data_IF_998079701832
#
_entry.id   IF_998079701832
#
_cell.length_a   1.000
_cell.length_b   1.000
_cell.length_c   1.000
_cell.angle_alpha   90.00
_cell.angle_beta   90.00
_cell.angle_gamma   90.00
#
_symmetry.space_group_name_H-M   'P 1'
#
loop_
_entity.id
_entity.type
_entity.pdbx_description
1 polymer ?
#
# COMPACT_ATOMS: atom_id res chain seq x y z
N UNK A 1 16.28 -8.91 9.11
CA UNK A 1 16.14 -8.58 8.11
C UNK A 1 17.75 -9.17 6.91
N UNK A 2 17.16 -9.77 6.16
CA UNK A 2 18.53 -10.54 5.34
C UNK A 2 19.58 -9.64 4.42
N UNK A 3 19.01 -8.81 4.26
CA UNK A 3 19.54 -7.81 3.45
C UNK A 3 20.31 -6.63 4.50
N UNK A 4 20.23 -6.76 5.83
CA UNK A 4 20.57 -5.32 6.93
C UNK A 4 21.78 -6.16 7.34
N UNK A 5 22.86 -5.76 7.83
CA UNK A 5 23.99 -6.33 8.70
C UNK A 5 23.24 -6.26 9.76
N UNK A 6 23.61 -7.22 10.95
CA UNK A 6 23.08 -7.44 12.47
C UNK A 6 23.38 -6.46 13.33
N UNK A 7 24.50 -5.61 13.09
CA UNK A 7 24.83 -4.25 13.91
C UNK A 7 23.67 -3.39 13.38
N UNK A 8 23.19 -3.05 12.33
CA UNK A 8 22.64 -2.22 11.82
C UNK A 8 21.33 -2.55 12.20
N UNK A 9 20.79 -3.57 12.36
CA UNK A 9 19.24 -4.37 12.78
C UNK A 9 19.19 -4.05 14.38
N UNK A 10 20.27 -4.35 14.88
CA UNK A 10 20.14 -3.85 16.54
C UNK A 10 20.00 -2.54 16.95
N UNK A 11 20.72 -1.75 16.34
CA UNK A 11 21.04 0.30 16.66
C UNK A 11 19.17 0.65 16.03
N UNK A 12 18.82 0.12 15.07
CA UNK A 12 17.55 0.22 14.55
C UNK A 12 16.46 -0.58 15.50
N UNK A 13 16.45 -1.34 16.15
CA UNK A 13 15.82 -1.80 17.18
C UNK A 13 15.63 -0.75 18.44
N UNK A 14 16.79 -0.87 19.02
CA UNK A 14 17.62 0.29 19.90
C UNK A 14 16.88 1.66 19.56
N UNK A 15 16.63 2.19 18.70
CA UNK A 15 16.32 3.77 18.36
C UNK A 15 15.06 3.10 17.88
N UNK A 16 14.18 2.11 17.75
CA UNK A 16 12.61 1.99 18.05
C UNK A 16 11.84 1.27 19.89
N UNK A 17 12.72 1.23 20.24
CA UNK A 17 12.69 1.20 21.64
C UNK A 17 12.73 2.31 22.37
N UNK A 18 13.57 3.58 22.26
CA UNK A 18 13.57 4.77 22.87
C UNK A 18 11.96 5.17 22.59
N UNK A 19 11.43 5.01 21.81
CA UNK A 19 9.96 5.48 21.46
C UNK A 19 9.00 5.11 22.57
N UNK A 20 8.53 6.11 22.81
CA UNK A 20 6.56 5.43 23.50
C UNK A 20 5.91 4.91 22.35
N UNK A 21 5.18 3.92 22.74
CA UNK A 21 3.84 3.30 21.76
C UNK A 21 3.58 4.15 20.74
N UNK A 22 2.82 5.39 21.41
CA UNK A 22 1.82 6.47 21.09
C UNK A 22 3.12 7.13 19.58
N UNK A 23 4.49 6.86 19.81
CA UNK A 23 5.09 7.95 19.02
C UNK A 23 5.63 6.70 17.86
N UNK A 24 5.52 5.22 17.89
CA UNK A 24 5.72 4.29 16.83
C UNK A 24 4.57 4.23 16.22
N UNK A 25 3.20 4.41 16.51
CA UNK A 25 1.99 4.39 16.45
C UNK A 25 1.71 5.22 15.14
N UNK A 26 2.37 6.91 15.69
CA UNK A 26 2.30 8.12 14.64
C UNK A 26 3.35 7.79 13.83
N UNK A 27 4.53 6.97 13.67
CA UNK A 27 5.35 7.50 12.76
C UNK A 27 4.88 6.03 11.80
N UNK A 28 4.13 4.89 12.23
CA UNK A 28 3.68 3.80 11.25
C UNK A 28 2.33 4.92 10.13
N UNK A 29 1.90 5.22 10.88
CA UNK A 29 0.68 5.93 10.16
C UNK A 29 0.79 6.80 9.22
N UNK A 30 1.88 7.84 9.62
CA UNK A 30 2.76 9.03 8.61
C UNK A 30 3.40 7.66 7.57
N UNK A 31 4.20 6.90 7.71
CA UNK A 31 4.83 6.02 6.65
C UNK A 31 3.82 5.82 5.70
N UNK A 32 2.57 4.87 6.49
CA UNK A 32 1.31 4.32 5.29
C UNK A 32 0.53 5.67 4.76
N UNK A 33 0.28 6.64 5.34
CA UNK A 33 -0.23 8.03 4.36
C UNK A 33 0.44 8.22 2.99
N UNK A 34 1.76 8.00 3.47
CA UNK A 34 2.77 8.90 2.65
C UNK A 34 3.14 7.28 1.12
N UNK A 35 3.03 6.41 1.77
CA UNK A 35 3.34 5.08 1.03
C UNK A 35 1.57 5.76 0.20
N UNK A 36 0.73 5.38 0.28
CA UNK A 36 -0.90 4.97 0.48
C UNK A 36 -0.66 6.93 -1.00
N UNK A 37 0.14 8.03 -0.53
CA UNK A 37 -0.35 8.87 -1.32
C UNK A 37 1.02 8.33 -2.98
N UNK A 38 1.82 7.56 -2.48
CA UNK A 38 3.01 7.56 -3.83
C UNK A 38 2.42 6.41 -4.60
N UNK A 39 1.44 5.06 -4.03
CA UNK A 39 0.87 4.12 -4.81
C UNK A 39 -0.49 5.04 -5.79
N UNK A 40 -1.39 6.06 -4.92
CA UNK A 40 -2.24 6.90 -5.87
C UNK A 40 -1.69 7.61 -6.79
N UNK A 41 -0.88 8.21 -6.64
CA UNK A 41 0.45 9.08 -7.80
C UNK A 41 0.55 8.14 -8.98
N UNK A 42 1.06 6.92 -8.68
CA UNK A 42 1.37 6.09 -9.52
C UNK A 42 0.34 5.83 -10.28
N UNK A 43 -0.58 5.05 -9.85
CA UNK A 43 -1.75 4.40 -10.66
C UNK A 43 -2.51 5.66 -11.49
N UNK A 44 -2.60 7.00 -11.14
CA UNK A 44 -3.10 7.91 -11.83
C UNK A 44 -2.08 8.38 -13.00
N UNK A 45 -0.53 8.06 -12.80
CA UNK A 45 0.28 8.26 -13.85
C UNK A 45 0.29 6.85 -14.79
N UNK A 46 -0.17 6.07 -14.54
CA UNK A 46 -0.17 4.68 -15.50
C UNK A 46 -1.54 4.50 -16.40
N UNK A 47 -2.51 4.90 -15.75
CA UNK A 47 -3.99 5.08 -16.52
C UNK A 47 -4.32 6.18 -17.60
N UNK A 48 -4.52 6.27 -18.53
CA UNK A 48 -4.63 6.91 -19.41
C UNK A 48 -6.31 7.81 -19.28
N UNK A 49 -6.52 8.27 -19.45
CA UNK A 49 -8.46 8.89 -18.68
C UNK A 49 -8.43 9.78 -17.58
N UNK A 50 -9.85 10.17 -17.56
CA UNK A 50 -10.09 10.44 -16.16
C UNK A 50 -10.49 9.29 -14.82
N UNK A 51 -9.95 9.88 -13.59
CA UNK A 51 -9.77 8.85 -13.21
C UNK A 51 -10.71 9.13 -11.13
N UNK A 52 -11.81 8.63 -11.55
CA UNK A 52 -12.88 8.77 -10.27
C UNK A 52 -12.12 7.74 -9.03
N UNK A 53 -13.01 8.53 -8.38
CA UNK A 53 -12.23 8.09 -6.71
C UNK A 53 -12.85 6.32 -6.53
N UNK A 54 -13.66 5.83 -7.28
CA UNK A 54 -13.96 4.39 -7.07
C UNK A 54 -13.13 3.69 -7.79
N UNK A 55 -12.86 3.46 -9.21
CA UNK A 55 -11.72 3.21 -9.94
C UNK A 55 -10.56 3.43 -9.22
N UNK A 56 -9.98 4.15 -8.56
CA UNK A 56 -8.66 4.09 -7.42
C UNK A 56 -8.40 3.84 -6.34
N UNK A 57 -9.69 3.36 -5.87
CA UNK A 57 -9.98 2.12 -4.75
C UNK A 57 -9.84 0.98 -5.07
N UNK A 58 -10.41 0.86 -6.77
CA UNK A 58 -10.42 -0.35 -6.80
C UNK A 58 -9.04 -0.89 -7.15
N UNK A 59 -8.43 -0.13 -8.18
CA UNK A 59 -7.00 0.10 -8.42
C UNK A 59 -5.95 -0.19 -6.84
N UNK A 60 -6.27 0.58 -6.22
CA UNK A 60 -5.71 0.33 -5.02
C UNK A 60 -5.68 -1.02 -4.19
N UNK A 61 -6.93 -1.64 -4.08
CA UNK A 61 -7.27 -3.02 -3.71
C UNK A 61 -6.78 -4.22 -4.74
N UNK A 62 -6.80 -3.90 -5.77
CA UNK A 62 -6.32 -5.26 -6.72
C UNK A 62 -4.49 -4.66 -6.25
N UNK A 63 -3.66 -3.92 -6.47
CA UNK A 63 -2.59 -3.40 -5.85
C UNK A 63 -1.80 -4.38 -4.45
N UNK A 64 -2.91 -4.34 -3.40
CA UNK A 64 -2.35 -4.90 -2.28
C UNK A 64 -2.92 -6.38 -2.28
N UNK A 65 -4.10 -6.45 -2.83
CA UNK A 65 -4.52 -7.72 -2.76
C UNK A 65 -5.00 -8.88 -3.85
N UNK A 66 -4.46 -8.25 -5.06
CA UNK A 66 -5.11 -8.99 -6.54
C UNK A 66 -4.63 -10.48 -6.77
N UNK A 67 -3.50 -10.69 -5.73
CA UNK A 67 -2.70 -11.90 -5.84
C UNK A 67 -3.60 -12.76 -5.21
N UNK A 68 -4.64 -12.75 -4.04
CA UNK A 68 -5.09 -13.21 -2.92
C UNK A 68 -6.42 -13.55 -3.18
N UNK A 69 -7.28 -12.59 -4.01
CA UNK A 69 -8.21 -12.43 -4.83
C UNK A 69 -8.50 -13.19 -6.13
N UNK A 70 -9.03 -14.67 -5.40
CA UNK A 70 -9.31 -15.73 -6.43
C UNK A 70 -10.87 -16.03 -6.82
N UNK A 71 -10.99 -16.19 -8.15
CA UNK A 71 -12.39 -17.02 -8.73
C UNK A 71 -13.59 -15.91 -8.54
N UNK A 72 -14.82 -16.37 -8.36
CA UNK A 72 -15.53 -15.27 -8.47
C UNK A 72 -15.40 -13.86 -8.11
N UNK A 73 -15.10 -13.50 -6.59
CA UNK A 73 -15.08 -12.47 -6.28
C UNK A 73 -13.73 -11.67 -7.14
N UNK A 74 -12.87 -11.84 -7.76
CA UNK A 74 -11.92 -11.57 -8.48
C UNK A 74 -13.17 -10.78 -9.83
N UNK A 75 -13.72 -11.37 -10.17
CA UNK A 75 -14.36 -11.49 -11.72
C UNK A 75 -15.96 -10.36 -11.27
N UNK A 76 -16.20 -10.27 -9.71
CA UNK A 76 -16.95 -9.08 -8.77
C UNK A 76 -16.04 -7.56 -8.87
N UNK A 77 -15.05 -8.13 -8.40
CA UNK A 77 -14.17 -6.75 -8.05
C UNK A 77 -13.66 -6.27 -9.82
N UNK A 78 -13.35 -6.80 -10.47
CA UNK A 78 -12.71 -6.97 -12.07
C UNK A 78 -13.60 -6.25 -13.12
N UNK A 79 -15.01 -6.86 -12.94
CA UNK A 79 -16.11 -7.13 -14.08
C UNK A 79 -17.05 -5.89 -13.68
N UNK A 80 -16.59 -4.69 -12.95
CA UNK A 80 -17.06 -3.52 -13.41
C UNK A 80 -16.67 -3.01 -14.66
N UNK A 81 -15.77 -3.47 -15.51
CA UNK A 81 -15.25 -1.97 -16.48
C UNK A 81 -15.15 -3.15 -17.77
N UNK A 82 -16.36 -3.76 -18.69
CA UNK A 82 -16.37 -4.35 -20.00
C UNK A 82 -17.41 -3.08 -20.00
N UNK A 83 -16.62 -2.05 -20.76
CA UNK A 83 -17.04 -1.13 -21.79
C UNK A 83 -16.64 -1.07 -22.20
N UNK A 84 -16.22 -1.72 -23.64
CA UNK A 84 -16.13 -1.24 -25.84
C UNK A 84 -16.62 0.15 -25.81
#
# INVERSE_FOLDING_TARGET
MSDTAPVIEKRYHEMLMRLTPEQRLLQTCRMFATAKRLAESSIRATLAGPMDDEMLRRELFLRLYGREVRGPLRRMVLGGHDSQ
#
